data_IF_994184185982
#
_entry.id   IF_994184185982
#
_cell.length_a   1.000
_cell.length_b   1.000
_cell.length_c   1.000
_cell.angle_alpha   90.00
_cell.angle_beta   90.00
_cell.angle_gamma   90.00
#
_symmetry.space_group_name_H-M   'P 1'
#
loop_
_entity.id
_entity.type
_entity.pdbx_description
1 polymer ?
#
# COMPACT_ATOMS: atom_id res chain seq x y z
N UNK A 1 -24.87 -4.76 12.14
CA UNK A 1 -23.88 -4.15 10.86
C UNK A 1 -23.02 -4.45 11.20
N UNK A 2 -22.02 -5.59 11.46
CA UNK A 2 -20.58 -6.09 11.28
C UNK A 2 -19.95 -4.53 10.14
N UNK A 3 -18.74 -3.87 10.36
CA UNK A 3 -17.97 -2.89 9.58
C UNK A 3 -17.28 -3.79 8.88
N UNK A 4 -17.89 -3.11 7.37
CA UNK A 4 -16.74 -3.85 6.13
C UNK A 4 -15.44 -3.19 6.37
N UNK A 5 -14.12 -4.21 6.45
CA UNK A 5 -12.96 -3.39 6.88
C UNK A 5 -13.16 -2.41 5.21
N UNK A 6 -12.87 -1.31 5.44
CA UNK A 6 -12.27 -0.43 3.99
C UNK A 6 -11.01 -0.49 3.84
N UNK A 7 -10.95 -0.92 2.85
CA UNK A 7 -9.02 -1.52 1.97
C UNK A 7 -9.17 -0.06 0.80
N UNK A 8 -8.40 0.52 0.69
CA UNK A 8 -8.00 1.50 -0.74
C UNK A 8 -6.33 0.96 -1.48
N UNK A 9 -5.77 1.82 -1.74
CA UNK A 9 -4.60 0.95 -2.88
C UNK A 9 -3.87 0.53 -1.98
N UNK A 10 -3.02 -0.72 -2.23
CA UNK A 10 -1.53 -0.84 -2.03
C UNK A 10 -0.83 0.53 -1.66
N UNK A 11 -0.49 0.94 -0.59
CA UNK A 11 0.73 2.04 -0.51
C UNK A 11 2.12 1.22 -0.36
N UNK A 12 3.06 1.93 -1.33
CA UNK A 12 3.78 1.58 -1.26
C UNK A 12 4.51 2.27 -0.29
N UNK A 13 4.88 1.61 1.09
CA UNK A 13 5.45 2.60 2.34
C UNK A 13 5.47 3.67 2.97
N UNK A 14 4.21 4.19 2.67
CA UNK A 14 4.07 5.36 2.98
C UNK A 14 2.99 5.21 4.23
N UNK A 15 3.51 5.47 5.73
CA UNK A 15 2.43 5.90 6.92
C UNK A 15 2.12 6.97 7.18
N UNK A 16 0.98 7.83 6.97
CA UNK A 16 0.96 9.19 7.75
C UNK A 16 0.45 8.41 9.25
N UNK A 17 1.07 8.84 10.23
CA UNK A 17 0.58 8.92 11.68
C UNK A 17 0.21 10.10 11.65
N UNK A 18 -1.30 10.37 12.49
CA UNK A 18 -1.90 11.54 13.15
C UNK A 18 -2.04 10.90 14.65
N UNK A 19 -1.33 12.44 15.45
CA UNK A 19 -1.45 12.14 16.64
C UNK A 19 -2.69 13.18 17.19
N UNK A 20 -3.54 12.13 18.06
CA UNK A 20 -4.64 12.89 18.47
C UNK A 20 -4.80 13.63 19.74
N UNK A 21 -5.44 14.88 19.53
CA UNK A 21 -5.50 15.98 20.72
C UNK A 21 -7.14 15.44 21.20
N UNK A 22 -7.06 14.62 22.55
CA UNK A 22 -8.23 14.99 22.96
C UNK A 22 -8.47 16.34 24.26
N UNK A 23 -9.16 17.07 24.37
CA UNK A 23 -8.87 18.46 24.86
C UNK A 23 -9.73 17.94 25.91
N UNK A 24 -9.05 17.45 27.25
CA UNK A 24 -9.93 16.65 28.67
C UNK A 24 -10.42 18.16 29.15
N UNK A 25 -11.75 18.33 29.00
CA UNK A 25 -12.93 19.05 29.93
C UNK A 25 -12.51 18.98 31.44
N UNK A 26 -12.06 20.04 31.97
CA UNK A 26 -11.98 20.16 33.66
C UNK A 26 -13.25 20.43 33.92
N UNK A 27 -13.89 19.36 34.96
CA UNK A 27 -15.78 19.74 35.14
C UNK A 27 -15.43 21.32 36.16
N UNK A 28 -15.76 22.41 36.45
CA UNK A 28 -16.29 23.08 36.90
C UNK A 28 -17.37 23.15 37.89
N UNK A 29 -17.13 22.90 39.11
CA UNK A 29 -18.03 22.66 40.04
C UNK A 29 -19.06 24.30 39.96
N UNK A 30 -20.07 23.96 39.45
CA UNK A 30 -21.02 25.01 40.03
C UNK A 30 -22.39 23.89 40.62
N UNK A 31 -23.34 24.66 41.44
CA UNK A 31 -24.18 24.33 42.57
C UNK A 31 -25.74 24.44 41.88
N UNK A 32 -26.63 23.60 41.81
CA UNK A 32 -28.11 24.27 42.19
C UNK A 32 -28.69 25.14 41.74
N UNK A 33 -29.97 25.09 41.05
CA UNK A 33 -31.41 24.80 41.61
C UNK A 33 -32.52 24.28 40.17
N UNK A 34 -33.86 23.83 40.78
CA UNK A 34 -34.89 24.16 40.00
C UNK A 34 -35.40 23.53 38.68
N UNK A 35 -36.31 22.47 38.95
CA UNK A 35 -37.34 22.14 37.33
C UNK A 35 -38.76 23.12 37.36
N UNK A 36 -39.24 22.92 36.44
CA UNK A 36 -40.27 22.22 36.30
C UNK A 36 -40.65 22.25 34.87
N UNK A 37 -41.80 20.97 34.47
CA UNK A 37 -43.19 20.62 33.72
C UNK A 37 -43.11 20.37 32.18
N UNK A 38 -43.63 19.79 31.59
CA UNK A 38 -43.99 18.90 30.42
C UNK A 38 -45.77 19.23 29.80
N UNK A 39 -45.45 19.17 28.87
CA UNK A 39 -46.96 19.59 27.60
C UNK A 39 -47.35 20.48 27.00
N UNK A 40 -47.98 20.31 25.87
CA UNK A 40 -48.17 19.42 24.49
C UNK A 40 -48.59 20.38 23.30
N UNK A 41 -47.48 19.53 22.46
CA UNK A 41 -48.07 20.09 20.72
C UNK A 41 -49.52 20.62 20.47
N UNK A 42 -49.59 21.05 19.17
CA UNK A 42 -50.78 20.76 18.45
C UNK A 42 -50.38 21.08 17.24
N UNK A 43 -51.15 20.62 16.49
CA UNK A 43 -50.76 20.05 14.46
C UNK A 43 -51.20 21.25 13.83
N UNK A 44 -50.61 20.43 12.65
CA UNK A 44 -50.36 20.96 11.06
C UNK A 44 -51.13 22.01 10.45
N UNK A 45 -50.99 22.96 9.96
CA UNK A 45 -51.14 23.34 8.33
C UNK A 45 -50.54 24.22 8.06
N UNK A 46 -50.42 23.84 6.14
CA UNK A 46 -49.82 25.25 5.32
C UNK A 46 -48.66 24.55 4.64
N UNK A 47 -49.30 24.62 3.18
CA UNK A 47 -48.17 24.64 1.88
C UNK A 47 -47.19 25.76 2.09
N UNK A 48 -46.10 25.32 2.28
CA UNK A 48 -44.82 26.34 1.46
C UNK A 48 -43.36 26.14 0.92
N UNK A 49 -42.61 25.96 0.19
CA UNK A 49 -41.06 25.83 0.33
C UNK A 49 -40.46 26.38 0.87
N UNK A 50 -39.17 26.29 1.64
CA UNK A 50 -38.04 27.00 1.44
C UNK A 50 -36.97 25.73 1.46
N UNK A 51 -36.17 26.41 0.70
CA UNK A 51 -34.46 26.56 1.01
C UNK A 51 -34.12 25.03 1.56
N UNK A 52 -33.37 24.06 0.96
CA UNK A 52 -32.19 23.42 1.60
C UNK A 52 -31.37 23.85 2.60
N UNK A 53 -31.52 23.82 4.08
CA UNK A 53 -30.14 24.24 4.57
C UNK A 53 -29.58 22.70 4.87
N UNK A 54 -28.31 22.75 4.85
CA UNK A 54 -27.57 22.07 4.86
C UNK A 54 -27.08 21.47 6.54
N UNK A 55 -27.99 20.00 6.86
CA UNK A 55 -27.18 19.56 8.27
C UNK A 55 -26.09 19.29 8.24
N UNK A 56 -25.75 19.98 9.35
CA UNK A 56 -24.17 19.33 9.63
C UNK A 56 -24.47 17.84 10.55
N UNK A 57 -24.54 16.89 10.38
CA UNK A 57 -24.15 15.93 10.76
C UNK A 57 -23.06 15.43 12.02
N UNK A 58 -23.37 16.20 13.44
CA UNK A 58 -22.78 15.68 14.40
C UNK A 58 -23.29 14.53 15.03
N UNK A 59 -22.52 13.87 14.79
CA UNK A 59 -22.57 12.13 15.71
C UNK A 59 -21.52 11.33 16.01
N UNK A 60 -21.37 12.05 17.22
CA UNK A 60 -20.83 10.67 18.55
C UNK A 60 -21.97 10.77 19.10
N UNK A 61 -22.28 9.51 19.22
CA UNK A 61 -22.93 8.40 20.56
C UNK A 61 -22.00 7.52 21.14
N UNK A 62 -21.43 7.44 22.17
CA UNK A 62 -21.01 6.50 23.11
C UNK A 62 -22.19 6.02 23.69
N UNK A 63 -21.66 4.54 23.24
CA UNK A 63 -22.31 3.46 24.31
C UNK A 63 -21.17 2.70 25.07
N UNK A 64 -21.47 3.04 26.27
CA UNK A 64 -20.26 2.39 27.04
C UNK A 64 -21.05 1.32 27.79
N UNK A 65 -20.39 0.14 27.90
CA UNK A 65 -20.72 -0.94 28.25
C UNK A 65 -19.60 -1.87 29.68
N UNK A 66 -20.11 -1.48 31.03
CA UNK A 66 -18.89 -2.14 31.88
C UNK A 66 -18.61 -3.07 32.05
N UNK A 67 -17.27 -3.24 31.85
CA UNK A 67 -16.98 -4.83 32.53
C UNK A 67 -16.06 -5.03 33.24
N UNK A 68 -16.44 -5.28 34.56
CA UNK A 68 -15.68 -5.17 35.54
C UNK A 68 -14.74 -6.61 35.50
N UNK A 69 -12.96 -6.16 35.19
CA UNK A 69 -12.02 -6.92 36.02
C UNK A 69 -12.19 -7.26 37.03
N UNK A 70 -11.99 -8.80 37.17
CA UNK A 70 -11.58 -9.44 38.98
C UNK A 70 -9.96 -9.41 39.00
N UNK A 71 -9.67 -8.60 40.12
CA UNK A 71 -8.02 -8.68 40.29
C UNK A 71 -7.76 -10.34 40.93
N UNK A 72 -6.53 -10.85 40.05
CA UNK A 72 -6.01 -11.83 41.18
C UNK A 72 -4.54 -11.36 41.25
N UNK A 73 -4.29 -11.79 42.84
CA UNK A 73 -2.53 -11.06 42.78
C UNK A 73 -1.59 -12.18 42.37
N UNK A 74 -0.49 -11.98 42.20
CA UNK A 74 0.56 -12.33 41.69
C UNK A 74 1.65 -13.30 43.18
N UNK A 75 1.76 -14.50 42.69
CA UNK A 75 2.51 -15.02 43.68
C UNK A 75 4.17 -14.99 43.57
N UNK A 76 4.87 -15.23 44.77
CA UNK A 76 6.45 -15.25 44.96
C UNK A 76 6.80 -16.08 44.04
N UNK A 77 8.64 -15.55 44.03
CA UNK A 77 9.51 -16.09 43.01
C UNK A 77 10.45 -16.59 43.65
N UNK A 78 10.35 -18.21 43.18
CA UNK A 78 11.69 -19.23 43.83
C UNK A 78 13.07 -18.46 43.58
N UNK A 79 13.72 -18.52 44.91
CA UNK A 79 15.31 -18.24 45.25
C UNK A 79 16.25 -19.23 44.46
N UNK A 80 17.45 -18.80 44.43
CA UNK A 80 18.99 -19.36 43.65
C UNK A 80 19.34 -20.40 44.38
N UNK A 81 19.83 -21.25 43.65
CA UNK A 81 20.96 -21.93 44.20
C UNK A 81 22.00 -22.22 43.00
N UNK A 82 23.64 -21.93 42.76
CA UNK A 82 24.63 -22.27 41.96
C UNK A 82 25.62 -23.19 42.73
N UNK A 83 26.29 -24.02 42.66
CA UNK A 83 27.74 -23.80 42.10
C UNK A 83 28.66 -24.24 40.70
N UNK A 84 29.46 -22.89 40.05
CA UNK A 84 31.05 -22.84 40.15
C UNK A 84 31.07 -24.10 38.49
N UNK A 85 32.13 -23.48 37.75
CA UNK A 85 33.54 -23.41 37.24
C UNK A 85 33.31 -23.27 35.79
N UNK A 86 34.44 -22.35 35.31
CA UNK A 86 35.67 -22.14 35.66
C UNK A 86 36.84 -22.42 34.48
N UNK A 87 36.75 -21.82 33.57
CA UNK A 87 38.37 -21.74 32.71
C UNK A 87 38.48 -20.73 31.57
N UNK A 88 39.42 -19.70 31.48
CA UNK A 88 39.66 -18.70 30.46
C UNK A 88 41.22 -18.65 30.76
N UNK A 89 42.19 -18.06 29.60
CA UNK A 89 42.37 -18.01 27.93
C UNK A 89 43.56 -17.79 27.33
N UNK A 90 43.71 -18.02 26.00
CA UNK A 90 44.79 -17.34 25.46
C UNK A 90 45.35 -18.24 24.89
N UNK A 91 46.45 -17.84 23.87
CA UNK A 91 46.24 -17.05 22.50
C UNK A 91 47.05 -17.56 21.03
N UNK A 92 47.07 -16.07 20.19
CA UNK A 92 47.87 -15.92 19.68
C UNK A 92 48.12 -16.96 17.67
N UNK A 93 47.65 -16.08 16.74
CA UNK A 93 48.67 -15.58 15.79
C UNK A 93 47.71 -14.96 14.76
N UNK A 94 48.65 -14.16 14.24
CA UNK A 94 48.80 -12.83 13.34
C UNK A 94 49.62 -12.93 12.38
N UNK A 95 49.27 -12.52 10.68
CA UNK A 95 50.27 -12.32 10.30
C UNK A 95 49.47 -11.72 8.59
N UNK A 96 49.94 -10.69 7.62
CA UNK A 96 49.03 -9.75 7.73
C UNK A 96 49.26 -9.24 5.96
N UNK A 97 48.32 -8.90 5.13
CA UNK A 97 48.11 -8.29 3.84
C UNK A 97 47.37 -6.68 3.41
N UNK A 98 48.38 -6.03 3.03
CA UNK A 98 48.19 -5.02 2.26
C UNK A 98 47.22 -4.24 2.21
N UNK A 99 46.81 -2.80 2.35
CA UNK A 99 45.96 -1.59 2.85
C UNK A 99 47.01 -0.86 1.22
N UNK A 100 45.52 -1.26 0.03
CA UNK A 100 45.26 -0.23 -0.98
C UNK A 100 43.95 0.49 -0.60
N UNK A 101 43.65 1.69 -1.11
CA UNK A 101 42.92 2.54 -0.73
C UNK A 101 41.42 2.56 -1.38
N UNK A 102 40.97 2.49 -0.41
CA UNK A 102 38.93 2.62 -0.93
C UNK A 102 38.42 3.86 0.49
N UNK A 103 38.39 5.03 -0.59
CA UNK A 103 38.04 6.00 0.37
C UNK A 103 36.52 5.96 0.66
N UNK A 104 36.77 5.97 2.17
CA UNK A 104 35.39 5.83 2.85
C UNK A 104 35.13 6.74 3.03
N UNK A 105 33.88 7.17 2.33
CA UNK A 105 32.80 8.55 2.92
C UNK A 105 32.00 8.04 3.83
N UNK A 106 32.63 8.96 4.90
CA UNK A 106 32.13 8.12 6.46
C UNK A 106 30.80 9.30 6.11
N UNK A 107 29.76 8.90 6.12
CA UNK A 107 28.43 9.29 6.33
C UNK A 107 28.41 9.85 7.70
N UNK A 108 28.02 10.84 7.97
CA UNK A 108 27.30 11.23 9.57
C UNK A 108 25.86 10.50 9.89
N UNK A 109 25.66 9.89 11.14
CA UNK A 109 24.94 9.36 11.33
C UNK A 109 23.75 9.98 12.13
N UNK A 110 23.07 11.14 10.51
CA UNK A 110 21.68 11.73 11.22
C UNK A 110 20.98 10.84 10.42
N UNK A 111 20.55 9.93 10.87
CA UNK A 111 19.53 8.65 11.09
C UNK A 111 18.04 9.47 11.19
N UNK A 112 17.65 9.12 9.96
CA UNK A 112 16.09 9.64 9.84
C UNK A 112 15.44 8.40 9.05
N UNK A 113 16.02 7.16 9.61
CA UNK A 113 14.95 6.06 9.22
C UNK A 113 13.72 5.79 9.80
N UNK A 114 12.67 5.70 9.03
CA UNK A 114 11.08 5.36 9.34
C UNK A 114 10.67 6.68 9.51
N UNK A 115 9.48 6.72 9.28
CA UNK A 115 8.58 7.89 9.63
C UNK A 115 7.29 7.32 10.90
N UNK A 116 8.07 6.19 11.57
CA UNK A 116 7.64 5.75 12.45
C UNK A 116 8.47 6.31 13.73
N UNK A 117 8.56 7.38 14.48
CA UNK A 117 9.18 7.93 15.48
C UNK A 117 7.85 8.04 16.50
N UNK A 118 8.14 7.11 17.00
CA UNK A 118 7.58 7.95 19.02
C UNK A 118 8.38 8.77 19.01
N UNK A 119 8.59 9.74 18.08
CA UNK A 119 9.67 10.57 18.99
C UNK A 119 8.69 11.25 20.02
N UNK A 120 8.56 10.93 21.21
CA UNK A 120 8.10 11.53 22.29
C UNK A 120 9.03 12.99 22.88
N UNK A 121 9.91 13.32 22.21
CA UNK A 121 10.80 14.18 22.19
C UNK A 121 11.68 14.88 21.31
N UNK A 122 11.48 14.40 19.43
CA UNK A 122 12.06 15.25 18.57
C UNK A 122 10.93 15.26 17.13
N UNK A 123 9.72 14.63 17.33
CA UNK A 123 8.81 15.30 16.35
C UNK A 123 8.92 16.97 16.68
N UNK A 124 8.78 17.56 15.51
CA UNK A 124 8.40 19.03 15.64
C UNK A 124 7.45 19.15 15.94
N UNK A 125 6.79 18.47 17.17
CA UNK A 125 6.45 19.43 18.36
C UNK A 125 6.71 20.50 18.90
N UNK A 126 6.62 21.65 18.51
CA UNK A 126 6.88 22.69 19.77
C UNK A 126 6.76 22.04 21.32
N UNK A 127 8.34 22.20 22.10
CA UNK A 127 8.23 21.48 23.31
C UNK A 127 6.52 21.83 24.29
N UNK A 128 6.00 23.08 23.76
CA UNK A 128 4.35 23.22 24.43
C UNK A 128 3.43 21.69 24.17
N UNK A 129 3.61 20.95 23.46
CA UNK A 129 2.95 19.54 23.05
C UNK A 129 3.32 18.47 23.94
N UNK A 130 4.70 18.18 23.93
CA UNK A 130 4.99 17.01 24.08
C UNK A 130 4.38 16.41 25.73
N UNK A 131 3.68 17.40 26.58
CA UNK A 131 2.98 17.07 27.65
C UNK A 131 1.02 16.76 27.39
N UNK A 132 0.77 16.58 26.20
CA UNK A 132 -0.68 16.51 25.59
C UNK A 132 -0.71 15.49 25.04
N UNK A 133 0.65 14.54 24.43
CA UNK A 133 0.16 13.46 23.47
C UNK A 133 -0.26 12.42 24.45
N UNK A 134 -1.54 11.90 24.48
CA UNK A 134 -2.19 11.11 25.40
C UNK A 134 -2.26 9.46 24.84
N UNK A 135 -1.53 9.27 23.32
CA UNK A 135 -1.65 8.05 22.99
C UNK A 135 -0.84 8.23 21.17
N UNK A 136 -0.72 6.86 20.77
CA UNK A 136 -0.45 6.52 19.43
C UNK A 136 -1.53 5.71 18.83
N UNK A 137 -1.46 5.71 17.54
CA UNK A 137 -2.48 4.74 16.55
C UNK A 137 -2.58 4.82 15.15
N UNK A 138 -2.94 3.86 14.40
CA UNK A 138 -2.83 4.11 12.61
C UNK A 138 -4.07 4.08 12.39
N UNK A 139 -4.10 5.00 11.81
CA UNK A 139 -5.02 5.29 10.78
C UNK A 139 -5.09 5.08 9.24
N UNK A 140 -4.56 3.98 8.71
CA UNK A 140 -4.72 3.39 7.14
C UNK A 140 -5.73 3.28 6.69
N UNK A 141 -5.80 3.86 5.53
CA UNK A 141 -7.26 3.80 5.31
C UNK A 141 -7.72 2.51 4.84
N UNK A 142 -6.64 1.25 4.49
CA UNK A 142 -6.75 -0.29 4.07
C UNK A 142 -5.79 -1.22 4.89
N UNK A 143 -6.08 -2.23 5.17
CA UNK A 143 -5.08 -3.03 6.05
C UNK A 143 -4.48 -4.20 4.83
N UNK A 144 -4.04 -5.37 5.24
CA UNK A 144 -3.61 -6.79 4.59
C UNK A 144 -2.02 -6.36 3.98
N UNK A 145 -1.62 -5.06 4.20
CA UNK A 145 -0.38 -4.68 3.45
C UNK A 145 0.55 -4.72 4.53
N UNK A 146 2.00 -4.45 4.23
CA UNK A 146 3.05 -4.45 4.66
C UNK A 146 3.44 -4.76 6.02
N UNK A 147 3.44 -5.94 6.82
CA UNK A 147 2.67 -6.30 7.85
C UNK A 147 3.91 -5.80 9.23
N UNK A 148 5.47 -5.93 8.52
CA UNK A 148 6.41 -4.90 9.38
C UNK A 148 5.68 -3.63 9.83
N UNK A 149 5.54 -3.03 9.10
CA UNK A 149 4.87 -1.74 9.73
C UNK A 149 3.86 -1.65 10.91
N UNK A 150 3.29 -2.94 10.43
CA UNK A 150 1.85 -2.78 11.70
C UNK A 150 2.31 -3.21 12.75
N UNK A 151 3.48 -4.01 12.54
CA UNK A 151 3.79 -4.77 13.99
C UNK A 151 4.92 -3.70 14.72
N UNK A 152 5.61 -2.95 14.23
CA UNK A 152 6.40 -1.89 14.79
C UNK A 152 5.72 -1.05 15.37
N UNK A 153 4.67 -0.67 14.34
CA UNK A 153 3.56 0.96 14.85
C UNK A 153 3.15 0.14 16.25
N UNK A 154 2.48 -0.92 16.31
CA UNK A 154 1.87 -1.50 17.65
C UNK A 154 2.79 -1.76 18.71
N UNK A 155 3.93 -2.15 18.30
CA UNK A 155 4.83 -2.40 19.73
C UNK A 155 5.31 -0.82 19.87
N UNK A 156 5.28 0.32 19.52
CA UNK A 156 5.81 1.30 19.82
C UNK A 156 4.54 1.90 21.08
N UNK A 157 3.66 1.74 20.63
CA UNK A 157 2.66 1.83 21.86
C UNK A 157 3.25 1.48 23.47
N UNK A 158 3.78 0.39 23.86
CA UNK A 158 4.44 -0.33 25.09
C UNK A 158 5.65 0.25 24.78
N UNK A 159 6.69 1.27 23.99
CA UNK A 159 7.94 1.59 24.20
C UNK A 159 7.74 2.77 25.11
N UNK A 160 8.91 2.58 25.62
CA UNK A 160 9.53 4.43 26.18
C UNK A 160 10.78 4.69 25.68
N UNK A 161 11.47 3.97 25.00
CA UNK A 161 13.09 4.01 24.79
C UNK A 161 12.76 4.02 22.55
N UNK A 162 13.85 4.40 22.17
CA UNK A 162 13.73 4.24 20.96
C UNK A 162 14.22 3.00 20.25
N UNK A 163 14.04 2.49 18.99
CA UNK A 163 13.77 0.99 18.76
C UNK A 163 15.54 1.66 18.00
N UNK A 164 16.57 0.52 18.19
CA UNK A 164 17.10 0.42 16.91
C UNK A 164 16.55 -0.68 15.93
N UNK A 165 16.10 -0.33 14.38
CA UNK A 165 14.86 -0.73 13.67
C UNK A 165 16.00 -1.77 13.02
N UNK A 166 16.98 -1.99 12.72
CA UNK A 166 17.99 -2.95 11.66
C UNK A 166 17.93 -3.94 12.79
N UNK A 167 18.38 -4.32 14.43
CA UNK A 167 18.52 -5.66 14.73
C UNK A 167 16.46 -5.76 15.50
N UNK A 168 15.61 -5.01 15.63
CA UNK A 168 14.33 -5.45 15.37
C UNK A 168 13.95 -5.93 14.26
N UNK A 169 14.56 -5.62 12.69
CA UNK A 169 14.01 -6.17 11.46
C UNK A 169 14.73 -7.97 11.89
N UNK A 170 16.22 -7.87 12.17
CA UNK A 170 16.95 -9.34 12.35
C UNK A 170 15.61 -9.97 13.43
N UNK A 171 15.34 -9.61 14.31
CA UNK A 171 15.14 -10.61 15.27
C UNK A 171 13.00 -10.56 14.67
N UNK A 172 12.48 -9.83 14.02
CA UNK A 172 11.07 -10.03 13.09
C UNK A 172 11.32 -10.74 12.50
N UNK A 173 12.02 -10.92 11.07
CA UNK A 173 12.46 -12.04 10.54
C UNK A 173 12.73 -13.39 11.10
N UNK A 174 13.05 -13.61 12.36
CA UNK A 174 13.32 -15.07 12.72
C UNK A 174 12.24 -15.55 13.39
N UNK A 175 11.38 -14.50 13.81
CA UNK A 175 10.11 -14.46 14.53
C UNK A 175 8.83 -14.99 13.59
N UNK A 176 8.85 -13.99 12.16
CA UNK A 176 8.13 -13.90 11.26
C UNK A 176 8.30 -15.88 10.49
N UNK A 177 9.33 -15.86 9.97
CA UNK A 177 9.69 -17.21 9.00
C UNK A 177 9.93 -18.27 10.44
N UNK A 178 10.09 -18.44 11.89
CA UNK A 178 10.67 -19.43 12.71
C UNK A 178 12.28 -20.03 12.49
N UNK A 179 12.47 -19.84 11.38
CA UNK A 179 13.85 -19.52 11.46
C UNK A 179 15.47 -18.65 11.25
N UNK A 180 16.50 -18.52 11.85
CA UNK A 180 17.76 -17.87 11.65
C UNK A 180 18.26 -18.20 10.26
N UNK A 181 17.83 -17.25 8.97
CA UNK A 181 18.51 -17.36 7.76
C UNK A 181 19.22 -16.17 7.70
N UNK A 182 20.46 -16.32 6.75
CA UNK A 182 21.54 -14.93 7.08
C UNK A 182 21.02 -14.30 5.75
N UNK A 183 20.40 -14.71 4.73
CA UNK A 183 20.49 -14.13 3.23
C UNK A 183 19.29 -13.30 3.76
N UNK A 184 18.15 -13.76 4.29
CA UNK A 184 16.77 -13.27 4.74
C UNK A 184 16.88 -11.74 5.77
N UNK A 185 18.10 -12.49 6.47
CA UNK A 185 18.37 -11.08 7.34
C UNK A 185 19.26 -10.07 6.70
N UNK A 186 19.93 -10.08 5.83
CA UNK A 186 20.23 -9.35 4.34
C UNK A 186 19.60 -8.87 3.93
N UNK A 187 18.64 -9.07 3.24
CA UNK A 187 17.50 -8.55 2.58
C UNK A 187 16.45 -7.85 3.32
N UNK A 188 16.56 -8.42 4.67
CA UNK A 188 15.47 -6.99 5.43
C UNK A 188 16.53 -6.08 5.70
N UNK A 189 17.91 -5.75 6.04
CA UNK A 189 18.42 -5.23 5.19
C UNK A 189 18.29 -3.75 4.50
N UNK A 190 18.23 -4.04 3.41
CA UNK A 190 18.47 -3.68 1.92
C UNK A 190 17.03 -3.09 1.99
N UNK A 191 16.10 -4.10 2.54
CA UNK A 191 14.15 -3.27 2.25
C UNK A 191 14.04 -1.99 3.17
N UNK A 192 14.85 -2.27 4.89
CA UNK A 192 14.71 -1.46 5.18
C UNK A 192 15.57 -0.09 4.65
N UNK A 193 16.52 0.17 3.95
CA UNK A 193 17.65 1.12 3.44
C UNK A 193 16.87 1.48 2.48
N UNK A 194 15.82 0.88 1.35
CA UNK A 194 15.26 1.19 0.33
C UNK A 194 14.27 1.44 0.42
N UNK A 195 13.06 0.33 -0.13
CA UNK A 195 10.72 0.40 0.18
C UNK A 195 11.18 1.08 1.44
N UNK A 196 11.82 0.67 2.50
CA UNK A 196 10.71 1.54 3.89
C UNK A 196 11.45 2.71 3.91
N UNK A 197 11.79 3.17 3.47
CA UNK A 197 12.84 4.14 3.50
C UNK A 197 12.82 5.49 2.56
N UNK A 198 11.72 5.86 2.52
CA UNK A 198 11.07 7.19 1.94
C UNK A 198 11.27 8.38 2.85
N UNK A 199 12.29 8.91 2.28
CA UNK A 199 12.17 10.32 3.03
C UNK A 199 12.05 11.78 2.30
N UNK A 200 11.50 11.63 1.45
CA UNK A 200 11.09 13.18 0.11
C UNK A 200 9.98 13.60 0.55
N UNK A 201 9.17 13.19 1.45
CA UNK A 201 7.93 13.48 1.94
C UNK A 201 6.79 13.80 0.94
N UNK A 202 7.02 13.13 -0.16
CA UNK A 202 6.13 12.75 -1.27
C UNK A 202 4.77 11.60 -0.63
N UNK A 203 3.61 12.31 -0.40
CA UNK A 203 2.27 11.61 -0.03
C UNK A 203 2.21 10.49 -1.08
N UNK A 204 2.55 9.26 -1.19
CA UNK A 204 2.20 7.90 -2.13
C UNK A 204 1.59 7.59 -2.25
N UNK A 205 1.50 6.80 -3.10
CA UNK A 205 -0.11 5.77 -3.74
C UNK A 205 0.91 4.95 -4.83
N UNK A 206 0.37 3.61 -5.03
CA UNK A 206 0.63 3.33 -5.86
C UNK A 206 -0.12 3.49 -7.24
N UNK A 207 0.82 3.70 -8.28
CA UNK A 207 0.66 4.47 -9.57
C UNK A 207 1.40 3.36 -10.49
N UNK A 208 1.80 2.24 -10.47
CA UNK A 208 2.81 1.47 -11.05
C UNK A 208 1.77 1.36 -12.16
N UNK A 209 2.56 1.55 -13.08
CA UNK A 209 1.49 1.74 -14.32
C UNK A 209 0.64 0.55 -15.10
N UNK A 210 0.66 -0.59 -14.40
CA UNK A 210 -0.05 -1.78 -14.58
C UNK A 210 -1.41 -1.48 -13.79
N UNK A 211 -1.39 -1.11 -12.78
CA UNK A 211 -2.82 -0.78 -11.62
C UNK A 211 -2.95 0.94 -12.21
N UNK A 212 -2.34 1.62 -12.36
CA UNK A 212 -2.49 3.16 -12.83
C UNK A 212 -2.83 3.50 -14.44
N UNK A 213 -2.84 2.35 -15.32
CA UNK A 213 -2.59 2.55 -16.54
C UNK A 213 -2.64 4.15 -17.19
N UNK A 214 -1.51 4.99 -17.68
CA UNK A 214 -1.33 6.65 -17.99
C UNK A 214 -2.96 6.41 -18.98
N UNK A 215 -3.59 7.60 -18.60
CA UNK A 215 -4.80 8.20 -19.65
C UNK A 215 -4.17 9.26 -20.51
N UNK A 216 -3.67 8.93 -21.46
CA UNK A 216 -3.07 9.79 -22.54
C UNK A 216 -2.49 9.86 -23.29
N UNK A 217 -2.36 11.10 -24.46
CA UNK A 217 -1.86 10.84 -25.77
C UNK A 217 -0.32 11.11 -26.19
N UNK A 218 0.36 9.71 -26.29
CA UNK A 218 2.04 9.90 -26.13
C UNK A 218 2.54 10.99 -27.42
N UNK A 219 2.33 11.44 -28.23
CA UNK A 219 2.08 12.18 -29.60
C UNK A 219 2.14 13.69 -28.91
N UNK A 220 1.87 13.94 -27.98
CA UNK A 220 2.04 15.36 -27.14
C UNK A 220 3.76 15.44 -26.69
N UNK A 221 3.84 16.71 -27.05
CA UNK A 221 4.90 17.78 -26.11
C UNK A 221 5.46 17.32 -24.82
N UNK A 222 4.22 18.01 -23.82
CA UNK A 222 3.98 17.95 -22.89
C UNK A 222 2.87 17.32 -22.23
N UNK A 223 3.37 16.61 -20.84
CA UNK A 223 2.50 16.15 -20.29
C UNK A 223 1.74 17.23 -19.15
N UNK A 224 0.39 17.59 -19.48
CA UNK A 224 -0.30 18.63 -18.24
C UNK A 224 -0.92 17.53 -17.62
N UNK A 225 -0.65 17.17 -16.14
CA UNK A 225 -1.71 16.83 -15.16
C UNK A 225 -2.90 17.85 -15.05
N UNK A 226 -3.74 17.51 -15.65
CA UNK A 226 -5.36 18.32 -15.65
C UNK A 226 -5.46 17.00 -14.09
N UNK A 227 -5.27 16.76 -13.17
CA UNK A 227 -5.95 16.61 -11.63
C UNK A 227 -6.61 18.01 -11.69
N UNK A 228 -7.75 17.99 -12.13
CA UNK A 228 -9.16 19.03 -11.86
C UNK A 228 -9.46 19.13 -10.17
N UNK A 229 -8.21 18.37 -9.12
CA UNK A 229 -8.51 19.06 -7.63
C UNK A 229 -8.11 20.41 -7.47
N UNK A 230 -8.07 20.99 -8.18
CA UNK A 230 -7.54 22.53 -7.98
C UNK A 230 -8.62 23.55 -7.49
N UNK A 231 -9.80 22.92 -7.32
CA UNK A 231 -10.84 23.61 -6.95
C UNK A 231 -11.26 24.01 -5.28
N UNK A 232 -10.87 23.07 -4.52
CA UNK A 232 -10.76 23.02 -2.95
C UNK A 232 -9.49 23.81 -2.16
N UNK A 233 -8.59 24.17 -2.82
CA UNK A 233 -7.42 24.90 -2.52
C UNK A 233 -8.00 26.35 -1.45
N UNK A 234 -8.85 26.78 -1.35
CA UNK A 234 -9.46 28.00 -1.49
C UNK A 234 -9.53 28.26 0.55
N UNK A 235 -9.53 27.31 1.37
CA UNK A 235 -9.91 27.17 2.51
C UNK A 235 -9.06 26.83 3.62
N UNK A 236 -7.55 25.90 3.90
CA UNK A 236 -6.98 25.67 4.07
C UNK A 236 -5.25 26.23 3.95
N UNK A 237 -5.07 27.77 4.22
CA UNK A 237 -3.86 27.92 4.02
C UNK A 237 -3.20 28.31 5.19
N UNK A 238 -2.60 27.07 6.15
CA UNK A 238 -1.42 27.10 7.03
C UNK A 238 -1.13 25.42 6.94
N UNK A 239 -0.48 25.09 5.91
CA UNK A 239 0.57 23.35 6.55
C UNK A 239 1.37 23.82 5.28
N UNK A 240 2.72 23.37 6.50
CA UNK A 240 3.76 23.45 5.38
C UNK A 240 4.59 22.14 4.18
N UNK A 241 3.56 21.47 3.67
CA UNK A 241 3.80 20.36 2.66
C UNK A 241 3.50 21.32 1.42
N UNK A 242 5.20 21.69 0.52
CA UNK A 242 5.14 22.01 -0.80
C UNK A 242 5.17 20.37 -1.57
N UNK A 243 4.09 20.42 -2.42
CA UNK A 243 4.08 19.79 -3.16
C UNK A 243 4.82 19.59 -4.06
N UNK A 244 6.35 18.63 -4.39
CA UNK A 244 6.79 19.33 -4.92
C UNK A 244 6.57 18.57 -6.69
N UNK A 245 6.43 19.03 -7.77
CA UNK A 245 5.69 18.36 -8.87
C UNK A 245 7.24 18.27 -9.26
N UNK A 246 7.59 16.55 -9.89
CA UNK A 246 8.86 16.64 -10.55
C UNK A 246 8.36 16.50 -12.22
N UNK A 247 9.06 17.47 -12.66
CA UNK A 247 8.68 17.96 -14.07
C UNK A 247 9.23 16.88 -15.27
N UNK A 248 8.98 15.66 -15.38
CA UNK A 248 9.03 14.68 -16.19
C UNK A 248 8.06 14.88 -17.72
N UNK A 249 8.76 14.59 -18.73
CA UNK A 249 7.85 14.55 -19.99
C UNK A 249 6.94 13.44 -20.11
N UNK A 250 6.78 12.83 -19.31
CA UNK A 250 5.73 11.84 -19.17
C UNK A 250 5.18 11.73 -17.87
N UNK A 251 3.93 11.24 -17.41
CA UNK A 251 3.27 10.75 -16.28
C UNK A 251 4.27 9.76 -15.33
N UNK A 252 5.01 9.78 -14.81
CA UNK A 252 6.25 8.78 -13.89
C UNK A 252 5.55 8.36 -12.71
N UNK A 253 5.59 6.84 -12.32
CA UNK A 253 5.22 6.30 -10.83
C UNK A 253 6.20 7.25 -10.00
N UNK A 254 6.28 7.41 -9.02
CA UNK A 254 6.86 8.01 -7.59
C UNK A 254 8.29 6.72 -7.43
N UNK A 255 9.19 6.64 -7.30
CA UNK A 255 10.40 5.95 -6.91
C UNK A 255 11.82 6.76 -6.22
N UNK A 256 11.52 6.18 -5.05
CA UNK A 256 12.45 6.69 -4.03
C UNK A 256 13.67 6.19 -3.57
N UNK A 257 14.14 4.87 -4.39
CA UNK A 257 14.85 4.21 -3.94
C UNK A 257 15.31 3.41 -5.51
N UNK A 258 16.68 2.68 -4.96
CA UNK A 258 17.20 1.70 -6.49
C UNK A 258 16.45 0.46 -6.38
N UNK A 259 16.16 0.40 -7.89
CA UNK A 259 15.31 -0.91 -7.70
C UNK A 259 16.45 -2.22 -8.22
N UNK A 260 17.57 -1.91 -8.80
CA UNK A 260 18.87 -2.63 -8.59
C UNK A 260 18.86 -3.25 -6.98
N UNK A 261 18.49 -2.56 -6.31
CA UNK A 261 18.95 -3.09 -4.51
C UNK A 261 17.64 -4.13 -4.39
N UNK A 262 16.52 -3.93 -4.33
CA UNK A 262 15.54 -4.73 -4.04
C UNK A 262 15.65 -5.33 -5.17
N UNK A 263 16.13 -5.41 -6.29
CA UNK A 263 16.43 -7.48 -7.26
C UNK A 263 17.74 -7.56 -6.12
N UNK A 264 18.84 -6.89 -5.72
CA UNK A 264 19.34 -8.03 -5.10
C UNK A 264 18.44 -8.85 -3.73
N UNK A 265 17.97 -8.24 -2.83
CA UNK A 265 17.30 -8.14 -1.84
C UNK A 265 16.62 -9.46 -2.56
N UNK A 266 15.56 -9.70 -3.35
CA UNK A 266 14.68 -11.02 -4.04
C UNK A 266 15.86 -11.70 -4.02
N UNK A 267 16.83 -12.02 -4.93
CA UNK A 267 18.20 -12.73 -5.16
C UNK A 267 18.05 -13.49 -4.11
N UNK A 268 18.42 -12.84 -2.84
CA UNK A 268 18.77 -13.23 -1.02
C UNK A 268 17.48 -14.10 -0.62
N UNK A 269 16.18 -13.86 -1.16
CA UNK A 269 14.85 -13.96 -0.26
C UNK A 269 14.77 -15.92 -1.35
N UNK A 270 15.30 -15.83 -2.86
CA UNK A 270 14.68 -16.98 -3.79
C UNK A 270 16.18 -17.68 -3.05
N UNK A 271 17.71 -17.54 -2.58
CA UNK A 271 18.56 -18.57 -2.11
C UNK A 271 17.99 -19.31 -0.43
N UNK A 272 17.25 -18.45 0.04
CA UNK A 272 16.60 -18.98 1.31
C UNK A 272 15.61 -19.55 1.27
N UNK A 273 14.58 -20.03 -0.40
CA UNK A 273 13.77 -20.85 -0.84
C UNK A 273 13.79 -22.15 -0.09
N UNK A 274 14.83 -22.92 -0.30
CA UNK A 274 14.90 -24.04 0.50
C UNK A 274 15.19 -24.40 1.88
N UNK A 275 15.68 -23.63 2.78
CA UNK A 275 15.05 -23.41 3.89
C UNK A 275 13.68 -22.78 4.96
N UNK A 276 13.44 -22.34 4.25
CA UNK A 276 11.64 -21.55 4.08
C UNK A 276 11.00 -21.40 3.46
N UNK A 277 10.90 -22.30 2.42
CA UNK A 277 9.81 -23.15 1.75
C UNK A 277 8.42 -23.43 2.44
N UNK A 278 8.60 -23.46 3.07
CA UNK A 278 7.37 -24.57 4.57
C UNK A 278 6.76 -23.49 4.96
N UNK A 279 7.66 -22.10 5.28
CA UNK A 279 6.69 -21.42 6.00
C UNK A 279 5.77 -20.25 5.39
N UNK A 280 5.00 -19.61 5.49
CA UNK A 280 3.83 -19.35 5.32
C UNK A 280 3.85 -17.78 4.92
N UNK A 281 4.71 -17.30 6.11
CA UNK A 281 5.23 -15.77 5.75
C UNK A 281 6.37 -15.54 5.10
N UNK A 282 6.71 -16.58 4.86
CA UNK A 282 8.18 -16.37 4.21
C UNK A 282 7.52 -16.46 2.90
N UNK A 283 6.61 -17.32 2.08
CA UNK A 283 5.78 -17.47 0.78
C UNK A 283 5.41 -16.32 0.82
N UNK A 284 4.51 -15.29 1.63
CA UNK A 284 3.47 -14.35 1.17
C UNK A 284 5.13 -13.27 1.13
N UNK A 285 6.05 -13.00 2.05
CA UNK A 285 6.86 -12.13 1.50
C UNK A 285 7.66 -12.10 0.35
N UNK A 286 8.04 -13.69 -0.05
CA UNK A 286 8.38 -13.55 -1.20
C UNK A 286 7.76 -13.30 -2.65
N UNK A 287 6.34 -13.76 -2.56
CA UNK A 287 5.31 -13.04 -3.55
C UNK A 287 5.28 -11.73 -3.70
N UNK A 288 5.21 -10.86 -2.62
CA UNK A 288 5.21 -9.32 -2.59
C UNK A 288 6.67 -8.96 -3.20
N UNK A 289 7.56 -9.34 -2.76
CA UNK A 289 8.58 -8.99 -3.11
C UNK A 289 9.04 -9.28 -4.54
N UNK A 290 8.66 -10.44 -5.65
CA UNK A 290 8.34 -10.76 -6.54
C UNK A 290 7.63 -10.01 -7.26
N UNK A 291 6.36 -9.60 -6.78
CA UNK A 291 5.48 -8.84 -7.31
C UNK A 291 5.90 -7.28 -7.63
N UNK A 292 6.46 -7.16 -6.75
CA UNK A 292 7.06 -5.38 -6.46
C UNK A 292 8.38 -5.53 -7.41
N UNK A 293 9.36 -6.11 -7.57
CA UNK A 293 10.85 -6.01 -8.40
C UNK A 293 9.84 -5.80 -9.91
N UNK A 294 9.20 -6.93 -10.01
CA UNK A 294 8.48 -7.43 -11.67
C UNK A 294 7.42 -5.92 -12.06
N UNK A 295 6.80 -5.41 -11.13
CA UNK A 295 5.77 -4.11 -11.46
C UNK A 295 6.58 -2.94 -11.66
N UNK A 296 7.82 -2.78 -10.99
CA UNK A 296 9.11 -1.93 -11.91
C UNK A 296 9.81 -1.74 -12.50
N UNK A 297 9.97 -3.30 -13.25
CA UNK A 297 10.39 -3.73 -14.54
C UNK A 297 9.13 -3.30 -15.50
N UNK A 298 7.93 -3.88 -15.34
CA UNK A 298 7.03 -3.45 -16.08
C UNK A 298 6.61 -1.40 -16.30
N UNK A 299 7.00 -0.78 -15.02
CA UNK A 299 7.33 0.26 -15.08
C UNK A 299 8.46 0.90 -16.39
N UNK A 300 9.54 0.26 -15.99
CA UNK A 300 10.33 0.65 -17.44
C UNK A 300 10.34 0.05 -18.67
N UNK A 301 9.47 -1.32 -18.58
CA UNK A 301 9.13 -1.70 -20.42
C UNK A 301 8.17 -0.36 -20.73
N UNK A 302 7.10 -0.08 -20.44
CA UNK A 302 6.20 0.76 -20.03
C UNK A 302 6.74 2.57 -21.09
N UNK A 303 7.96 2.43 -19.85
CA UNK A 303 8.86 4.26 -20.70
C UNK A 303 9.52 3.99 -21.74
N UNK A 304 10.07 2.49 -21.81
CA UNK A 304 10.41 2.36 -23.80
C UNK A 304 9.76 1.93 -24.16
N UNK A 305 8.31 1.26 -24.36
CA UNK A 305 7.19 1.08 -25.25
C UNK A 305 7.13 2.63 -26.06
N UNK A 306 6.89 3.61 -24.96
CA UNK A 306 6.31 5.17 -25.22
C UNK A 306 7.71 5.83 -26.07
N UNK A 307 8.55 5.39 -25.54
CA UNK A 307 10.42 6.05 -26.41
C UNK A 307 9.88 5.48 -28.01
N UNK A 308 10.12 4.36 -28.23
CA UNK A 308 9.84 3.59 -29.15
C UNK A 308 8.32 4.17 -29.92
N UNK A 309 7.11 3.91 -29.56
CA UNK A 309 6.00 5.07 -30.16
C UNK A 309 6.92 6.25 -30.61
N UNK A 310 7.12 7.07 -29.89
CA UNK A 310 7.61 8.54 -30.30
C UNK A 310 8.88 8.43 -31.62
N UNK A 311 9.38 7.82 -31.22
CA UNK A 311 10.60 7.30 -32.45
C UNK A 311 9.83 6.99 -34.08
N UNK A 312 9.04 6.04 -33.73
CA UNK A 312 7.94 5.40 -34.58
C UNK A 312 8.96 4.33 -35.15
N UNK A 313 9.66 3.76 -34.15
CA UNK A 313 9.93 2.56 -33.98
C UNK A 313 8.59 1.31 -33.86
N UNK A 314 8.34 0.94 -34.73
CA UNK A 314 7.19 -0.06 -34.69
C UNK A 314 7.41 -1.20 -34.69
N UNK A 315 8.63 -1.70 -34.60
CA UNK A 315 9.31 -3.31 -34.13
C UNK A 315 9.77 -3.22 -32.67
N UNK A 316 10.12 -2.41 -31.98
CA UNK A 316 10.75 -2.59 -30.50
C UNK A 316 9.26 -1.90 -29.74
N UNK A 317 8.18 -0.98 -30.52
CA UNK A 317 6.83 -0.92 -29.70
C UNK A 317 6.56 -1.82 -29.59
N UNK A 318 6.38 -3.28 -30.37
CA UNK A 318 5.56 -4.20 -30.66
C UNK A 318 6.18 -4.77 -29.67
N UNK A 319 7.52 -5.39 -29.64
CA UNK A 319 8.25 -6.16 -28.44
C UNK A 319 8.07 -5.58 -27.37
N UNK A 320 7.93 -4.56 -26.56
CA UNK A 320 8.15 -3.99 -25.13
C UNK A 320 6.64 -4.27 -24.85
N UNK A 321 5.57 -3.95 -25.88
CA UNK A 321 4.22 -3.44 -25.07
C UNK A 321 3.91 -5.34 -25.38
N UNK A 322 4.32 -6.39 -25.84
CA UNK A 322 4.37 -7.51 -25.73
C UNK A 322 5.06 -8.26 -24.19
N UNK A 323 6.16 -7.80 -23.97
CA UNK A 323 6.55 -8.20 -23.07
C UNK A 323 5.94 -7.40 -21.72
N UNK A 324 5.31 -6.01 -21.85
CA UNK A 324 4.26 -5.80 -20.76
C UNK A 324 3.13 -6.48 -20.51
N UNK A 325 2.68 -6.82 -21.42
CA UNK A 325 1.70 -7.99 -21.79
C UNK A 325 1.78 -9.24 -20.81
N UNK A 326 3.16 -10.06 -21.11
CA UNK A 326 3.71 -10.87 -20.60
C UNK A 326 3.66 -10.73 -19.21
N UNK A 327 4.24 -9.56 -18.28
CA UNK A 327 4.55 -9.52 -17.30
C UNK A 327 3.37 -9.29 -16.61
N UNK A 328 2.14 -8.78 -17.28
CA UNK A 328 0.89 -8.87 -16.55
C UNK A 328 0.32 -10.06 -16.30
N UNK A 329 0.29 -10.78 -17.16
CA UNK A 329 0.26 -12.28 -17.03
C UNK A 329 0.96 -13.23 -15.82
N UNK A 330 2.21 -12.96 -16.19
CA UNK A 330 2.80 -13.97 -15.16
C UNK A 330 3.09 -13.12 -13.87
N UNK A 331 2.79 -12.06 -13.36
CA UNK A 331 2.73 -11.31 -12.35
C UNK A 331 1.17 -12.22 -11.96
N UNK A 332 0.20 -11.99 -12.57
CA UNK A 332 -1.58 -12.59 -11.92
C UNK A 332 -0.91 -14.14 -12.00
N UNK A 333 -0.13 -15.11 -12.54
CA UNK A 333 0.49 -16.06 -12.05
C UNK A 333 0.98 -16.47 -11.04
N UNK A 334 2.30 -15.48 -10.68
CA UNK A 334 2.60 -15.12 -9.16
C UNK A 334 1.74 -14.76 -8.29
N UNK A 335 0.65 -14.46 -8.23
CA UNK A 335 -0.21 -13.79 -7.51
C UNK A 335 -1.15 -15.06 -7.08
N UNK A 336 -1.45 -15.85 -8.01
CA UNK A 336 -2.43 -16.71 -8.04
C UNK A 336 -1.90 -18.31 -6.94
N UNK A 337 -0.37 -18.06 -6.60
CA UNK A 337 0.29 -18.97 -5.99
C UNK A 337 -0.16 -18.67 -4.27
N UNK A 338 -0.41 -17.60 -3.87
CA UNK A 338 -0.90 -17.58 -2.38
C UNK A 338 -2.20 -16.81 -2.57
N UNK A 339 -2.94 -17.06 -1.65
CA UNK A 339 -4.17 -17.23 -0.42
C UNK A 339 -4.55 -15.48 -0.70
N UNK A 340 -3.83 -14.96 -0.25
CA UNK A 340 -3.93 -13.38 0.38
C UNK A 340 -4.04 -12.21 -0.95
N UNK A 341 -3.68 -13.06 -1.90
CA UNK A 341 -3.48 -12.37 -3.61
C UNK A 341 -4.67 -12.74 -4.31
N UNK A 342 -5.91 -12.84 -3.83
CA UNK A 342 -6.91 -13.48 -4.89
C UNK A 342 -8.02 -12.39 -5.12
N UNK A 343 -8.52 -12.34 -5.82
CA UNK A 343 -9.42 -11.34 -6.28
C UNK A 343 -10.91 -12.26 -5.78
N UNK A 344 -10.87 -13.67 -5.61
CA UNK A 344 -12.20 -14.52 -5.37
C UNK A 344 -12.39 -14.18 -4.09
N UNK A 345 -11.45 -14.58 -2.96
CA UNK A 345 -11.78 -14.53 -2.00
C UNK A 345 -12.48 -13.27 -1.23
N UNK A 346 -11.86 -12.13 -1.47
CA UNK A 346 -12.91 -10.44 -1.69
C UNK A 346 -14.14 -10.90 -2.14
N UNK A 347 -14.18 -11.34 -3.33
CA UNK A 347 -15.72 -11.12 -4.02
C UNK A 347 -16.83 -11.98 -3.14
N UNK A 348 -15.90 -13.54 -2.84
CA UNK A 348 -16.97 -14.35 -2.35
C UNK A 348 -17.21 -13.56 -0.66
N UNK A 349 -16.20 -13.23 -0.49
CA UNK A 349 -16.89 -12.30 1.31
C UNK A 349 -18.05 -11.46 1.34
N UNK A 350 -18.02 -10.59 -0.04
CA UNK A 350 -18.72 -9.68 0.09
C UNK A 350 -20.26 -10.58 -0.62
N UNK A 351 -19.82 -11.45 -1.55
CA UNK A 351 -20.88 -12.21 -2.01
C UNK A 351 -21.76 -12.86 -0.62
N UNK A 352 -21.04 -13.41 0.40
CA UNK A 352 -21.49 -13.85 1.37
C UNK A 352 -22.51 -12.91 2.37
N UNK A 353 -22.41 -12.15 2.26
CA UNK A 353 -23.51 -11.06 3.29
C UNK A 353 -24.61 -10.21 3.03
N UNK A 354 -25.03 -11.04 1.67
CA UNK A 354 -26.20 -11.14 0.94
C UNK A 354 -27.32 -12.18 1.05
N UNK A 355 -28.08 -11.54 1.51
CA UNK A 355 -29.41 -12.11 1.76
C UNK A 355 -30.47 -12.78 0.70
N UNK A 356 -30.30 -12.01 -0.22
CA UNK A 356 -31.10 -12.33 -1.40
C UNK A 356 -30.83 -12.16 -2.64
N UNK A 357 -30.79 -12.95 -3.81
CA UNK A 357 -30.26 -12.79 -5.26
C UNK A 357 -29.95 -11.84 -5.87
N UNK A 358 -30.62 -10.67 -5.36
CA UNK A 358 -30.44 -9.36 -5.74
C UNK A 358 -29.08 -8.56 -5.23
N UNK A 359 -29.78 -8.56 -3.32
CA UNK A 359 -27.97 -8.33 -2.59
C UNK A 359 -26.76 -8.67 -3.38
N UNK A 360 -26.87 -10.19 -3.77
CA UNK A 360 -25.87 -11.13 -3.87
C UNK A 360 -25.07 -10.19 -4.98
N UNK A 361 -25.93 -9.85 -6.55
CA UNK A 361 -25.15 -9.22 -7.38
C UNK A 361 -24.65 -7.65 -6.97
N UNK A 362 -25.75 -7.18 -6.18
CA UNK A 362 -25.18 -6.08 -5.74
C UNK A 362 -24.30 -5.62 -4.89
N UNK A 363 -23.98 -6.56 -4.08
CA UNK A 363 -22.58 -6.67 -3.77
C UNK A 363 -21.32 -7.05 -4.01
N UNK A 364 -21.44 -8.09 -5.30
CA UNK A 364 -20.43 -8.35 -6.33
C UNK A 364 -19.70 -6.89 -7.09
N UNK A 365 -21.22 -6.20 -7.49
CA UNK A 365 -20.64 -5.18 -7.95
C UNK A 365 -19.87 -4.25 -7.58
N UNK A 366 -20.64 -3.73 -6.04
CA UNK A 366 -19.85 -3.06 -5.24
C UNK A 366 -17.99 -3.50 -4.83
N UNK A 367 -18.18 -4.69 -4.95
CA UNK A 367 -16.80 -5.35 -4.18
C UNK A 367 -15.90 -5.24 -5.72
N UNK A 368 -16.35 -5.41 -7.05
CA UNK A 368 -15.62 -5.00 -7.94
C UNK A 368 -15.16 -3.47 -8.31
N UNK A 369 -16.65 -2.84 -8.26
CA UNK A 369 -16.32 -1.42 -8.39
C UNK A 369 -15.68 -0.32 -7.29
N UNK A 370 -15.42 -0.77 -5.92
CA UNK A 370 -14.77 -0.40 -4.84
C UNK A 370 -13.26 -0.29 -5.29
N UNK A 371 -12.80 -1.30 -6.08
CA UNK A 371 -11.61 -1.53 -6.43
C UNK A 371 -10.94 -1.18 -7.72
N UNK A 372 -11.73 -0.67 -8.53
CA UNK A 372 -11.49 -0.03 -10.17
C UNK A 372 -12.07 1.01 -9.78
N UNK A 373 -13.13 1.19 -10.89
CA UNK A 373 -13.66 2.21 -11.13
C UNK A 373 -14.19 3.16 -10.07
N UNK A 374 -14.58 2.67 -8.73
CA UNK A 374 -15.19 3.51 -7.39
C UNK A 374 -16.54 4.00 -7.66
N UNK A 375 -16.70 5.18 -9.00
CA UNK A 375 -18.22 5.50 -8.95
C UNK A 375 -18.24 5.11 -10.39
N UNK A 376 -19.28 6.53 -10.63
CA UNK A 376 -19.93 6.46 -12.08
C UNK A 376 -18.92 6.81 -13.33
N UNK A 377 -18.87 6.72 -14.24
CA UNK A 377 -18.28 7.12 -15.41
C UNK A 377 -18.92 7.40 -16.56
N UNK A 378 -18.73 7.68 -17.66
CA UNK A 378 -19.36 8.34 -19.13
C UNK A 378 -18.73 7.50 -20.16
N UNK A 379 -19.10 6.96 -21.05
CA UNK A 379 -18.91 6.30 -22.42
C UNK A 379 -17.49 6.96 -22.87
N UNK A 380 -16.92 8.14 -22.34
CA UNK A 380 -15.61 8.48 -22.66
C UNK A 380 -14.70 9.02 -21.97
N UNK A 381 -15.44 8.83 -20.33
CA UNK A 381 -14.27 9.57 -19.41
C UNK A 381 -14.69 8.40 -17.91
N UNK A 382 -13.30 8.43 -17.57
CA UNK A 382 -13.57 7.70 -16.30
C UNK A 382 -13.62 8.37 -15.31
N UNK A 383 -14.14 7.12 -13.74
CA UNK A 383 -14.51 8.15 -12.73
C UNK A 383 -12.83 8.79 -12.21
N UNK A 384 -13.25 10.13 -11.17
CA UNK A 384 -12.45 10.87 -10.58
C UNK A 384 -11.16 9.81 -9.55
N UNK A 385 -12.10 8.34 -9.40
CA UNK A 385 -11.44 7.78 -8.02
C UNK A 385 -10.88 6.55 -8.98
N UNK A 386 -11.33 6.38 -10.42
CA UNK A 386 -10.37 5.11 -10.88
C UNK A 386 -9.11 4.80 -10.16
N UNK A 387 -9.00 3.72 -9.93
CA UNK A 387 -7.94 2.76 -9.83
C UNK A 387 -7.30 3.31 -8.29
N UNK A 388 -8.01 4.61 -7.32
CA UNK A 388 -7.86 4.78 -6.06
C UNK A 388 -7.31 3.62 -5.23
N UNK A 389 -8.45 2.49 -5.25
CA UNK A 389 -8.33 1.37 -4.64
C UNK A 389 -7.52 0.00 -5.61
N UNK A 390 -7.00 0.71 -6.24
CA UNK A 390 -5.94 -0.95 -6.90
C UNK A 390 -5.29 -1.30 -5.75
N UNK A 391 -5.45 -2.39 -6.75
CA UNK A 391 -4.32 -3.94 -6.31
C UNK A 391 -3.88 -5.21 -7.27
N UNK A 392 -2.88 -5.63 -6.91
CA UNK A 392 -2.35 -6.52 -7.40
C UNK A 392 -2.93 -7.73 -7.15
N UNK A 393 -4.07 -8.19 -7.43
CA UNK A 393 -4.92 -9.55 -6.87
C UNK A 393 -5.00 -10.33 -8.50
N UNK A 394 -4.43 -11.76 -7.78
CA UNK A 394 -4.42 -12.44 -9.42
C UNK A 394 -6.51 -12.67 -9.69
N UNK A 395 -6.55 -12.77 -10.92
CA UNK A 395 -7.47 -12.76 -11.54
C UNK A 395 -8.50 -11.54 -12.10
N UNK A 396 -7.72 -10.27 -11.16
CA UNK A 396 -7.94 -8.10 -11.59
C UNK A 396 -6.85 -8.05 -12.67
N UNK A 397 -6.07 -8.67 -12.75
CA UNK A 397 -4.61 -8.18 -13.05
C UNK A 397 -5.29 -8.84 -14.86
N UNK A 398 -5.56 -9.80 -15.39
CA UNK A 398 -5.99 -10.51 -16.41
C UNK A 398 -7.35 -9.69 -17.26
N UNK A 399 -7.89 -9.75 -16.02
CA UNK A 399 -9.16 -9.92 -16.23
C UNK A 399 -10.02 -8.08 -16.12
N UNK A 400 -8.93 -7.43 -15.81
CA UNK A 400 -9.35 -5.39 -15.37
C UNK A 400 -8.28 -5.09 -15.87
N UNK A 401 -6.91 -4.99 -15.99
CA UNK A 401 -6.31 -4.16 -16.14
C UNK A 401 -5.05 -4.88 -17.70
N UNK A 402 -5.07 -5.98 -17.71
CA UNK A 402 -4.88 -6.41 -19.02
C UNK A 402 -5.50 -5.77 -20.51
N UNK A 403 -7.07 -5.88 -20.70
CA UNK A 403 -7.54 -5.58 -21.72
C UNK A 403 -7.28 -4.01 -21.76
N UNK A 404 -6.85 -3.18 -20.77
CA UNK A 404 -6.82 -1.51 -20.78
C UNK A 404 -5.71 -1.54 -21.55
N UNK A 405 -4.28 -1.80 -21.45
CA UNK A 405 -3.05 -2.00 -21.68
C UNK A 405 -2.58 -2.36 -22.66
N UNK A 406 -3.07 -3.65 -23.12
CA UNK A 406 -3.38 -4.42 -24.65
C UNK A 406 -4.05 -3.37 -25.53
N UNK A 407 -5.29 -2.55 -25.19
CA UNK A 407 -5.43 -1.97 -26.74
C UNK A 407 -5.14 -0.37 -26.79
N UNK A 408 -4.33 -0.26 -25.40
CA UNK A 408 -4.11 0.60 -25.49
C UNK A 408 -2.48 0.36 -26.62
N UNK A 409 -1.94 -0.07 -26.44
CA UNK A 409 -0.30 -0.42 -27.37
C UNK A 409 -1.45 -0.72 -28.75
N UNK A 410 -2.28 -1.96 -28.78
CA UNK A 410 -2.90 -2.15 -30.25
C UNK A 410 -2.80 -0.46 -30.89
N UNK A 411 -3.77 0.22 -30.35
CA UNK A 411 -3.71 1.41 -30.90
C UNK A 411 -2.58 2.43 -31.39
N UNK A 412 -1.82 2.39 -30.47
CA UNK A 412 -0.18 2.82 -30.92
C UNK A 412 0.01 2.35 -31.99
N UNK A 413 0.27 0.79 -32.08
CA UNK A 413 0.82 -0.04 -32.99
C UNK A 413 -0.41 0.17 -34.35
N UNK A 414 -1.50 0.44 -34.20
CA UNK A 414 -2.30 0.58 -35.78
C UNK A 414 -1.89 2.43 -36.02
N UNK A 415 -2.24 3.09 -35.13
CA UNK A 415 -1.85 4.54 -35.60
C UNK A 415 -0.03 4.73 -36.33
N UNK A 416 1.14 4.14 -35.61
CA UNK A 416 1.94 3.71 -36.45
C UNK A 416 1.64 3.24 -37.89
N UNK A 417 1.20 2.05 -38.29
CA UNK A 417 0.82 1.31 -39.43
C UNK A 417 0.32 1.97 -40.35
N UNK A 418 -0.65 2.82 -40.06
CA UNK A 418 -1.64 3.45 -40.84
C UNK A 418 -0.92 5.02 -40.80
N UNK A 419 -0.16 5.21 -40.14
CA UNK A 419 0.32 6.70 -40.29
C UNK A 419 -0.80 7.60 -39.96
N UNK A 420 -1.53 7.60 -38.86
CA UNK A 420 -2.79 8.51 -38.39
C UNK A 420 -2.43 9.03 -36.83
N UNK A 421 -2.80 9.76 -36.24
CA UNK A 421 -2.91 10.20 -35.31
C UNK A 421 -3.68 9.13 -34.32
N UNK A 422 -2.22 8.87 -32.57
CA UNK A 422 -3.63 8.20 -31.72
C UNK A 422 -4.98 8.29 -31.51
N UNK A 423 -5.66 7.30 -31.32
CA UNK A 423 -7.39 7.72 -31.60
C UNK A 423 -7.54 7.53 -29.62
N UNK A 424 -7.39 8.54 -28.68
CA UNK A 424 -7.07 8.24 -27.60
C UNK A 424 -8.92 7.98 -27.33
N UNK A 425 -9.25 9.28 -27.53
CA UNK A 425 -10.96 8.82 -27.21
C UNK A 425 -11.57 7.53 -27.93
N UNK A 426 -11.28 6.52 -28.71
CA UNK A 426 -12.07 5.26 -29.22
C UNK A 426 -11.28 5.07 -28.19
N UNK A 427 -9.91 4.82 -28.02
CA UNK A 427 -9.55 3.65 -27.10
C UNK A 427 -10.04 3.86 -25.36
N UNK A 428 -10.65 5.19 -25.16
CA UNK A 428 -11.36 5.40 -24.08
C UNK A 428 -12.88 4.86 -23.78
N UNK A 429 -13.34 4.70 -25.25
CA UNK A 429 -15.05 3.86 -25.18
C UNK A 429 -14.48 2.60 -24.90
N UNK A 430 -13.57 1.95 -25.50
CA UNK A 430 -13.33 0.73 -25.73
C UNK A 430 -12.88 0.30 -24.39
N UNK A 431 -12.29 0.75 -23.44
CA UNK A 431 -11.64 0.06 -22.23
C UNK A 431 -12.55 0.43 -21.36
N UNK A 432 -12.93 1.72 -21.10
CA UNK A 432 -14.44 2.09 -20.05
C UNK A 432 -15.36 0.94 -20.40
N UNK A 433 -15.71 0.93 -21.55
CA UNK A 433 -17.09 -0.50 -22.05
C UNK A 433 -16.80 -1.52 -21.50
N UNK A 434 -14.93 -2.21 -21.57
CA UNK A 434 -14.66 -3.45 -21.07
C UNK A 434 -15.14 -3.24 -19.13
N UNK A 435 -14.75 -2.21 -19.13
CA UNK A 435 -14.46 -1.78 -17.12
C UNK A 435 -15.90 -2.72 -16.59
N UNK A 436 -17.16 -1.45 -17.41
CA UNK A 436 -18.23 -1.74 -16.92
C UNK A 436 -18.82 -3.20 -17.29
N UNK A 437 -18.30 -3.65 -18.09
CA UNK A 437 -18.93 -4.72 -18.52
C UNK A 437 -18.39 -5.89 -17.39
N UNK A 438 -17.46 -5.72 -17.03
CA UNK A 438 -15.96 -7.01 -15.97
C UNK A 438 -16.93 -6.19 -15.09
N UNK A 439 -17.56 -5.47 -14.41
CA UNK A 439 -18.15 -4.75 -13.08
C UNK A 439 -19.23 -5.31 -12.84
N UNK A 440 -19.98 -5.54 -14.20
CA UNK A 440 -21.49 -5.92 -14.18
C UNK A 440 -21.78 -7.86 -14.38
N UNK A 441 -20.45 -8.33 -14.76
CA UNK A 441 -20.09 -9.67 -15.06
C UNK A 441 -20.40 -10.36 -13.81
N UNK A 442 -20.58 -11.70 -13.89
CA UNK A 442 -20.49 -12.75 -12.65
C UNK A 442 -19.85 -13.72 -12.67
N UNK A 443 -18.66 -13.87 -13.33
CA UNK A 443 -17.33 -14.88 -13.45
C UNK A 443 -16.97 -14.85 -12.08
N UNK A 444 -16.65 -16.47 -12.36
CA UNK A 444 -15.98 -17.03 -10.98
C UNK A 444 -14.41 -16.95 -10.91
N UNK A 445 -13.69 -16.56 -10.09
CA UNK A 445 -12.77 -16.08 -9.58
C UNK A 445 -12.09 -17.43 -8.49
N UNK A 446 -10.81 -17.96 -8.86
CA UNK A 446 -10.46 -18.90 -7.65
C UNK A 446 -10.35 -18.30 -6.16
N UNK A 447 -10.67 -19.11 -5.14
CA UNK A 447 -10.62 -18.35 -3.81
C UNK A 447 -9.36 -19.64 -3.00
N UNK A 448 -8.86 -20.15 -3.91
CA UNK A 448 -7.45 -20.98 -3.25
C UNK A 448 -6.57 -21.04 -4.03
N UNK A 449 -5.33 -21.10 -3.87
CA UNK A 449 -4.40 -20.80 -4.42
C UNK A 449 -3.74 -22.09 -5.29
N UNK A 450 -3.22 -21.77 -6.58
CA UNK A 450 -2.36 -22.56 -7.63
C UNK A 450 -1.14 -22.14 -7.28
N UNK A 451 -0.65 -23.64 -7.75
CA UNK A 451 1.09 -23.49 -8.07
C UNK A 451 2.13 -23.25 -6.56
N UNK A 452 3.46 -23.62 -7.27
CA UNK A 452 4.41 -23.28 -6.15
C UNK A 452 5.31 -22.26 -5.89
N UNK A 453 5.01 -21.16 -4.67
CA UNK A 453 5.47 -19.80 -4.97
C UNK A 453 7.32 -20.07 -5.35
N UNK A 454 8.17 -20.50 -4.84
CA UNK A 454 9.34 -20.56 -4.96
C UNK A 454 9.66 -21.14 -6.34
N UNK A 455 8.95 -22.04 -7.25
CA UNK A 455 9.68 -22.23 -8.11
C UNK A 455 8.76 -21.19 -9.14
N UNK A 456 7.69 -20.81 -9.05
CA UNK A 456 7.18 -19.39 -9.76
C UNK A 456 7.54 -18.33 -9.72
N UNK A 457 8.36 -18.08 -8.65
CA UNK A 457 9.52 -16.74 -8.34
C UNK A 457 10.90 -17.02 -8.72
N UNK A 458 11.10 -18.22 -8.85
CA UNK A 458 12.74 -18.15 -9.59
C UNK A 458 12.61 -18.29 -10.92
N UNK A 459 10.95 -19.47 -11.56
CA UNK A 459 11.31 -19.09 -12.61
C UNK A 459 10.63 -17.66 -13.43
N UNK A 460 10.39 -16.76 -12.56
CA UNK A 460 10.24 -15.64 -13.45
C UNK A 460 11.03 -15.03 -13.12
N UNK A 461 12.48 -14.93 -11.80
CA UNK A 461 13.07 -14.08 -11.68
C UNK A 461 14.50 -14.95 -13.06
N UNK A 462 14.40 -15.88 -13.12
CA UNK A 462 15.27 -16.34 -14.85
C UNK A 462 14.54 -15.47 -15.58
N UNK A 463 13.12 -15.33 -16.04
CA UNK A 463 12.53 -14.76 -16.93
C UNK A 463 13.11 -13.30 -17.40
N UNK A 464 13.40 -12.66 -16.35
CA UNK A 464 13.33 -10.94 -16.73
C UNK A 464 14.26 -10.50 -15.76
N UNK A 465 15.19 -11.09 -15.01
CA UNK A 465 15.66 -10.67 -13.85
C UNK A 465 17.26 -11.59 -13.56
N UNK A 466 17.54 -12.14 -14.26
CA UNK A 466 19.02 -12.89 -14.14
C UNK A 466 20.00 -12.69 -15.70
#
# INVERSE_FOLDING_TARGET
MPPISRIPSETSAMVVCYAYLVPLSVPSQTSQTSSPSLSPLPAASGNSRPSRKKYDYCGCQSFTTDCQVSSVPPGPPPTTDSPLSGIEPSPTSSIPVTTDDDSYVSYSDDDRSIAIRKEKRNARMPDRYSDIAVGVGMCMEGIEQNPVVYELMSEMAFRSEKVQVQEWLKSYSRRRYGKEVQQVEAAWDILYRTIYNCRDGIADHNKDYIVEFPDWDPSQTSFTCTSKMDHSRALFTQRRFFFRETNSDFPQPHLWYSNKDVLYALRLFLEAGNDLAESLTYRYDLVDLTRQVLSKLANQVYLDAITAFKRKDAETLSLQSQKFIDLIKDIDTLLASDNNFLLGTWLESAKKLATTPAELKQYEWNAKTQVTMWFDNTKINQSRLHDYANKFWSGLLEAYYLPRASTYFKYLLKSLKENENFKLVEWRKEWISFSNKWQSGTELYPVEAQGDVVAIANTLFKKYLS
#
